data_IF_775373712634
#
_entry.id   IF_775373712634
#
_cell.length_a   1.000
_cell.length_b   1.000
_cell.length_c   1.000
_cell.angle_alpha   90.00
_cell.angle_beta   90.00
_cell.angle_gamma   90.00
#
_symmetry.space_group_name_H-M   'P 1'
#
loop_
_entity.id
_entity.type
_entity.pdbx_description
1 polymer ?
#
# COMPACT_ATOMS: atom_id res chain seq x y z
N UNK A 1 8.76 -13.73 -12.56
CA UNK A 1 9.68 -14.21 -12.08
C UNK A 1 10.22 -13.34 -13.07
N UNK A 2 11.57 -12.45 -13.10
CA UNK A 2 12.82 -12.07 -14.48
C UNK A 2 13.29 -12.95 -14.76
N UNK A 3 13.83 -13.88 -15.44
CA UNK A 3 15.45 -14.42 -15.25
C UNK A 3 16.07 -14.29 -16.39
N UNK A 4 17.28 -13.79 -16.05
CA UNK A 4 18.02 -12.44 -16.93
C UNK A 4 19.10 -13.74 -17.57
N UNK A 5 19.18 -15.10 -16.52
CA UNK A 5 19.60 -16.57 -17.03
C UNK A 5 19.21 -17.04 -18.39
N UNK A 6 18.10 -17.06 -18.69
CA UNK A 6 17.27 -17.78 -19.64
C UNK A 6 17.14 -16.59 -20.78
N UNK A 7 17.31 -15.05 -20.38
CA UNK A 7 17.16 -14.26 -21.25
C UNK A 7 17.81 -14.16 -22.30
N UNK A 8 19.24 -14.22 -21.79
CA UNK A 8 20.88 -14.65 -21.96
C UNK A 8 21.12 -15.82 -22.95
N UNK A 9 20.32 -17.05 -22.55
CA UNK A 9 20.56 -18.06 -23.20
C UNK A 9 19.82 -17.62 -24.68
N UNK A 10 18.81 -17.17 -24.78
CA UNK A 10 17.75 -16.64 -25.71
C UNK A 10 18.34 -16.04 -26.60
N UNK A 11 19.60 -15.06 -26.48
CA UNK A 11 20.32 -14.04 -27.23
C UNK A 11 20.27 -12.81 -26.61
N UNK A 12 18.99 -12.57 -25.64
CA UNK A 12 18.99 -11.06 -25.50
C UNK A 12 20.20 -11.01 -23.98
N UNK A 13 20.70 -9.83 -24.49
CA UNK A 13 21.87 -10.05 -23.67
C UNK A 13 21.03 -8.22 -22.84
N UNK A 14 20.18 -8.14 -22.05
CA UNK A 14 19.56 -6.79 -21.66
C UNK A 14 19.74 -6.64 -19.90
N UNK A 15 20.11 -7.32 -19.28
CA UNK A 15 20.41 -7.51 -17.83
C UNK A 15 21.37 -6.02 -17.99
N UNK A 16 22.43 -5.57 -18.34
CA UNK A 16 23.35 -4.05 -18.40
C UNK A 16 22.56 -2.96 -17.89
N UNK A 17 21.75 -2.87 -19.21
CA UNK A 17 20.85 -1.70 -19.36
C UNK A 17 19.59 -1.22 -18.40
N UNK A 18 19.32 -2.32 -17.62
CA UNK A 18 18.62 -2.38 -16.38
C UNK A 18 19.55 -2.08 -15.11
N UNK A 19 20.71 -3.02 -15.36
CA UNK A 19 21.28 -2.54 -14.09
C UNK A 19 22.12 -1.56 -13.79
N UNK A 20 22.14 -0.72 -15.09
CA UNK A 20 23.13 0.88 -14.84
C UNK A 20 21.65 1.90 -15.13
N UNK A 21 20.41 1.61 -15.22
CA UNK A 21 19.15 2.50 -14.88
C UNK A 21 19.07 2.31 -13.15
N UNK A 22 19.51 1.62 -12.39
CA UNK A 22 19.53 1.43 -10.75
C UNK A 22 17.86 -0.02 -10.82
N UNK A 23 17.43 -0.56 -11.62
CA UNK A 23 16.18 -1.30 -11.64
C UNK A 23 16.63 -2.42 -10.75
N UNK A 24 18.15 -2.73 -10.09
CA UNK A 24 18.35 -4.11 -9.59
C UNK A 24 17.57 -4.13 -8.03
N UNK A 25 17.37 -3.48 -7.53
CA UNK A 25 16.54 -3.50 -6.21
C UNK A 25 15.34 -3.81 -6.56
N UNK A 26 14.30 -3.38 -7.64
CA UNK A 26 12.87 -3.45 -8.34
C UNK A 26 12.90 -4.72 -8.36
N UNK A 27 13.76 -5.59 -9.65
CA UNK A 27 13.69 -6.61 -9.73
C UNK A 27 13.96 -7.59 -8.49
N UNK A 28 14.90 -7.60 -7.94
CA UNK A 28 14.77 -8.20 -6.27
C UNK A 28 13.27 -8.21 -5.21
N UNK A 29 12.72 -6.96 -5.44
CA UNK A 29 11.37 -7.23 -5.23
C UNK A 29 10.26 -7.61 -5.37
N UNK A 30 10.55 -7.58 -6.84
CA UNK A 30 9.57 -8.46 -7.65
C UNK A 30 9.49 -9.75 -7.63
N UNK A 31 11.00 -10.24 -7.88
CA UNK A 31 11.51 -12.00 -8.00
C UNK A 31 11.34 -12.40 -6.43
N UNK A 32 11.19 -11.39 -4.86
CA UNK A 32 11.13 -12.02 -4.01
C UNK A 32 9.75 -12.17 -3.71
N UNK A 33 9.37 -13.17 -2.43
CA UNK A 33 8.23 -13.78 -1.38
C UNK A 33 7.67 -12.73 -2.18
N UNK A 34 6.58 -12.76 -3.37
CA UNK A 34 5.25 -12.34 -3.05
C UNK A 34 4.61 -12.84 -1.85
N UNK A 35 4.10 -12.10 -0.73
CA UNK A 35 3.93 -12.24 0.25
C UNK A 35 1.70 -11.88 -0.02
N UNK A 36 1.71 -12.86 -0.54
CA UNK A 36 0.51 -12.84 -1.13
C UNK A 36 -0.84 -13.16 0.25
N UNK A 37 -0.30 -13.61 1.62
CA UNK A 37 -0.99 -13.84 2.71
C UNK A 37 -0.68 -12.20 3.08
N UNK A 38 0.15 -11.72 3.01
CA UNK A 38 0.25 -10.20 3.75
C UNK A 38 -0.77 -9.41 2.88
N UNK A 39 -0.57 -9.40 1.64
CA UNK A 39 -1.72 -8.90 0.66
C UNK A 39 -3.22 -9.01 0.97
N UNK A 40 -2.86 -10.11 0.79
CA UNK A 40 -5.10 -10.53 1.21
C UNK A 40 -4.86 -9.70 2.89
N UNK A 41 -4.49 -10.47 3.20
CA UNK A 41 -4.62 -10.00 5.19
C UNK A 41 -5.04 -8.15 5.15
N UNK A 42 -4.03 -7.62 4.79
CA UNK A 42 -3.81 -6.23 4.95
C UNK A 42 -5.50 -5.37 4.21
N UNK A 43 -5.51 -6.77 2.80
CA UNK A 43 -7.07 -5.56 2.32
C UNK A 43 -8.08 -6.66 2.82
N UNK A 44 -8.11 -7.32 3.72
CA UNK A 44 -9.41 -7.84 4.58
C UNK A 44 -9.29 -7.26 6.05
N UNK A 45 -8.46 -5.99 6.09
CA UNK A 45 -8.16 -5.31 7.41
C UNK A 45 -8.37 -3.76 6.84
N UNK A 46 -8.46 -3.64 5.63
CA UNK A 46 -8.71 -2.14 4.67
C UNK A 46 -9.88 -1.64 5.11
N UNK A 47 -10.31 -0.54 5.87
CA UNK A 47 -11.47 -0.24 6.32
C UNK A 47 -11.00 1.00 4.71
N UNK A 48 -12.57 0.95 4.23
CA UNK A 48 -12.84 2.20 3.96
C UNK A 48 -13.70 3.23 4.29
N UNK A 49 -13.16 4.63 4.93
CA UNK A 49 -13.69 5.83 5.74
C UNK A 49 -14.75 6.06 4.67
N UNK A 50 -15.97 6.30 4.20
CA UNK A 50 -17.38 6.95 3.60
C UNK A 50 -17.35 7.92 4.51
N UNK A 51 -18.75 9.27 3.84
CA UNK A 51 -18.79 9.88 4.39
C UNK A 51 -20.04 9.84 5.49
N UNK A 52 -20.64 8.51 5.61
CA UNK A 52 -21.10 7.67 6.49
C UNK A 52 -20.68 7.49 7.60
N UNK A 53 -19.46 6.51 7.74
CA UNK A 53 -18.79 6.27 8.95
C UNK A 53 -17.74 7.65 9.27
N UNK A 54 -17.79 8.46 8.73
CA UNK A 54 -16.94 9.53 8.95
C UNK A 54 -18.19 10.45 10.28
N UNK A 55 -19.10 10.85 9.63
CA UNK A 55 -20.65 11.26 10.30
C UNK A 55 -20.52 10.31 11.29
N UNK A 56 -21.20 9.11 11.37
CA UNK A 56 -21.02 8.30 12.83
C UNK A 56 -19.88 8.24 14.03
N UNK A 57 -18.51 8.67 13.47
CA UNK A 57 -17.53 8.88 14.59
C UNK A 57 -17.56 10.10 14.86
N UNK A 58 -17.77 11.51 14.12
CA UNK A 58 -18.31 13.16 14.94
C UNK A 58 -19.62 12.82 15.89
N UNK A 59 -20.51 11.92 15.18
CA UNK A 59 -21.46 12.14 16.62
C UNK A 59 -21.65 10.98 17.54
N UNK A 60 -20.28 9.90 17.48
CA UNK A 60 -20.09 9.16 18.56
C UNK A 60 -18.41 10.21 19.62
N UNK A 61 -17.85 10.73 18.73
CA UNK A 61 -17.50 12.12 19.57
C UNK A 61 -17.96 12.85 20.65
N UNK A 62 -19.06 13.46 19.44
CA UNK A 62 -19.79 14.87 20.55
C UNK A 62 -20.68 13.56 21.17
N UNK A 63 -21.32 12.45 20.93
CA UNK A 63 -21.64 11.91 22.41
C UNK A 63 -20.59 11.38 24.00
N UNK A 64 -19.85 11.35 23.52
CA UNK A 64 -19.05 11.20 24.73
C UNK A 64 -18.65 12.20 25.07
N UNK A 65 -17.94 13.07 24.56
CA UNK A 65 -18.03 14.66 24.83
C UNK A 65 -18.58 16.16 24.11
N UNK A 66 -19.65 16.59 24.66
CA UNK A 66 -20.83 16.86 24.25
C UNK A 66 -19.83 18.23 23.80
N UNK A 67 -18.42 18.91 24.01
CA UNK A 67 -17.82 20.20 24.14
C UNK A 67 -17.30 20.28 22.67
N UNK A 68 -17.18 19.05 21.81
CA UNK A 68 -16.68 18.85 20.85
C UNK A 68 -17.48 19.05 19.66
N UNK A 69 -18.72 19.49 20.38
CA UNK A 69 -19.88 19.69 18.91
C UNK A 69 -19.73 21.22 18.06
N UNK A 70 -19.44 20.95 16.77
CA UNK A 70 -19.48 22.18 16.22
C UNK A 70 -17.88 22.64 16.13
N UNK A 71 -16.54 21.66 15.85
CA UNK A 71 -15.90 21.66 16.04
C UNK A 71 -15.09 21.12 14.77
N UNK A 72 -13.78 21.73 14.49
CA UNK A 72 -13.58 21.04 13.31
C UNK A 72 -12.82 19.66 13.46
N UNK A 73 -12.71 18.78 12.70
CA UNK A 73 -12.15 17.55 12.69
C UNK A 73 -10.34 17.67 13.24
N UNK A 74 -9.85 18.47 12.45
CA UNK A 74 -8.83 18.65 13.54
C UNK A 74 -8.49 18.63 15.01
N UNK A 75 -9.64 19.66 15.75
CA UNK A 75 -10.03 20.02 16.82
C UNK A 75 -10.30 18.58 17.65
N UNK A 76 -11.01 17.64 16.86
CA UNK A 76 -11.19 16.36 17.55
C UNK A 76 -10.44 16.02 17.69
N UNK A 77 -9.19 15.83 16.99
CA UNK A 77 -8.51 14.63 17.25
C UNK A 77 -8.23 13.76 16.32
#
# INVERSE_FOLDING_TARGET
>A
MVDFESLRVNGFVIEDLFVTQGWKRYFKMLNGPIYSRMVKEFWMKAEVFDELSARMQEEELVRNDPTMKGKTREEMG
#
